data_IF_649748949005
#
_entry.id   IF_649748949005
#
_cell.length_a   1.000
_cell.length_b   1.000
_cell.length_c   1.000
_cell.angle_alpha   90.00
_cell.angle_beta   90.00
_cell.angle_gamma   90.00
#
_symmetry.space_group_name_H-M   'P 1'
#
loop_
_entity.id
_entity.type
_entity.pdbx_description
1 polymer ?
#
# COMPACT_ATOMS: atom_id res chain seq x y z
N UNK A 1 -12.89 20.76 15.31
CA UNK A 1 -13.09 20.11 13.42
C UNK A 1 -12.13 20.88 13.10
N UNK A 2 -11.72 22.63 13.03
CA UNK A 2 -11.26 23.07 12.51
C UNK A 2 -9.41 22.90 12.36
N UNK A 3 -9.34 22.24 13.26
CA UNK A 3 -7.54 22.00 13.46
C UNK A 3 -7.10 21.05 12.80
N UNK A 4 -7.87 20.27 12.79
CA UNK A 4 -7.49 18.73 11.90
C UNK A 4 -7.57 19.36 10.46
N UNK A 5 -7.68 20.28 9.87
CA UNK A 5 -8.05 20.75 8.12
C UNK A 5 -6.91 21.24 8.25
N UNK A 6 -6.61 22.56 8.92
CA UNK A 6 -5.18 22.57 8.76
C UNK A 6 -3.79 22.35 8.70
N UNK A 7 -3.61 21.39 9.11
CA UNK A 7 -2.37 20.02 9.58
C UNK A 7 -2.63 19.13 8.35
N UNK A 8 -3.70 19.32 7.45
CA UNK A 8 -3.53 18.19 6.19
C UNK A 8 -3.69 19.19 5.38
N UNK A 9 -3.88 20.45 5.00
CA UNK A 9 -3.46 21.55 4.21
C UNK A 9 -2.01 21.41 4.36
N UNK A 10 -1.24 21.95 5.28
CA UNK A 10 -0.35 22.25 5.75
C UNK A 10 1.05 20.89 4.77
N UNK A 11 0.15 19.79 5.12
CA UNK A 11 1.33 18.64 4.67
C UNK A 11 1.50 18.26 2.87
N UNK A 12 -0.45 18.38 2.52
CA UNK A 12 -0.27 18.64 0.91
C UNK A 12 0.05 19.67 0.49
N UNK A 13 0.35 20.72 1.16
CA UNK A 13 1.35 21.72 0.05
C UNK A 13 2.86 21.60 0.24
N UNK A 14 3.38 20.96 1.58
CA UNK A 14 4.61 20.56 1.58
C UNK A 14 4.78 19.74 0.67
N UNK A 15 4.38 18.83 0.28
CA UNK A 15 4.29 17.78 -0.81
C UNK A 15 4.24 18.38 -2.06
N UNK A 16 3.47 18.87 -2.23
CA UNK A 16 3.43 20.05 -3.24
C UNK A 16 4.27 20.85 -3.42
N UNK A 17 5.14 21.27 -2.56
CA UNK A 17 6.52 22.14 -2.84
C UNK A 17 7.51 21.51 -3.42
N UNK A 18 7.69 20.21 -2.56
CA UNK A 18 8.53 18.90 -2.56
C UNK A 18 8.72 18.75 -3.83
N UNK A 19 7.51 18.76 -4.57
CA UNK A 19 7.05 17.71 -6.22
C UNK A 19 7.58 19.06 -7.09
N UNK A 20 7.36 20.42 -6.96
CA UNK A 20 7.70 21.73 -7.70
C UNK A 20 9.50 21.64 -7.86
N UNK A 21 10.17 21.03 -6.96
CA UNK A 21 11.61 21.21 -6.32
C UNK A 21 12.22 19.59 -7.46
N UNK A 22 11.18 18.71 -7.38
CA UNK A 22 11.58 17.83 -7.66
C UNK A 22 11.43 17.56 -9.86
N UNK A 23 10.51 18.48 -9.91
CA UNK A 23 10.11 18.71 -11.40
C UNK A 23 10.10 20.17 -11.93
N UNK A 24 11.43 20.40 -12.67
CA UNK A 24 11.73 21.80 -13.11
C UNK A 24 10.66 22.21 -13.95
N UNK A 25 9.95 23.37 -14.00
CA UNK A 25 8.99 23.91 -14.74
C UNK A 25 7.39 23.49 -14.38
N UNK A 26 7.00 22.50 -13.75
CA UNK A 26 5.97 22.10 -13.56
C UNK A 26 4.99 23.28 -13.00
N UNK A 27 5.82 24.00 -12.09
CA UNK A 27 4.91 25.61 -11.63
C UNK A 27 4.34 26.55 -12.23
N UNK A 28 5.06 27.05 -13.13
CA UNK A 28 5.21 27.65 -14.55
C UNK A 28 4.03 26.90 -15.76
N UNK A 29 4.06 25.72 -15.85
CA UNK A 29 3.31 24.93 -16.45
C UNK A 29 1.84 24.92 -16.33
N UNK A 30 1.61 24.71 -14.90
CA UNK A 30 0.39 24.93 -13.81
C UNK A 30 -0.25 26.22 -14.14
N UNK A 31 0.65 27.02 -14.05
CA UNK A 31 -0.10 28.27 -13.80
C UNK A 31 -0.16 29.14 -14.86
N UNK A 32 0.15 28.29 -16.33
CA UNK A 32 -0.57 28.68 -17.62
C UNK A 32 -1.46 27.89 -18.12
N UNK A 33 -1.78 26.46 -18.12
CA UNK A 33 -1.95 25.53 -17.98
C UNK A 33 -3.76 25.81 -18.09
N UNK A 34 -5.20 25.02 -19.02
CA UNK A 34 -5.95 25.21 -19.05
C UNK A 34 -6.66 24.03 -17.92
N UNK A 35 -7.44 24.19 -17.51
CA UNK A 35 -8.10 23.23 -16.45
C UNK A 35 -8.22 21.69 -16.80
N UNK A 36 -8.26 21.49 -18.11
CA UNK A 36 -8.21 20.48 -18.55
C UNK A 36 -7.11 19.26 -18.13
N UNK A 37 -6.16 20.62 -18.84
CA UNK A 37 -4.93 19.95 -18.92
C UNK A 37 -3.98 19.75 -17.51
N UNK A 38 -4.17 20.76 -16.05
CA UNK A 38 -4.34 20.57 -14.47
C UNK A 38 -4.91 19.30 -14.08
N UNK A 39 -6.28 18.92 -14.69
CA UNK A 39 -6.87 17.35 -14.70
C UNK A 39 -5.71 16.47 -15.23
N UNK A 40 -5.21 16.61 -16.35
CA UNK A 40 -4.50 15.59 -16.81
C UNK A 40 -3.37 15.36 -15.78
N UNK A 41 -2.45 16.34 -15.58
CA UNK A 41 -1.19 16.43 -14.53
C UNK A 41 -1.56 15.52 -13.28
N UNK A 42 -2.80 15.60 -12.68
CA UNK A 42 -3.53 15.00 -11.67
C UNK A 42 -3.49 13.74 -11.76
N UNK A 43 -4.07 13.11 -12.50
CA UNK A 43 -4.46 11.76 -13.06
C UNK A 43 -3.10 10.99 -13.47
N UNK A 44 -1.77 11.75 -13.70
CA UNK A 44 -0.55 11.06 -14.35
C UNK A 44 0.19 10.95 -12.73
N UNK A 45 0.31 12.16 -11.89
CA UNK A 45 0.50 12.05 -11.09
C UNK A 45 0.01 10.70 -9.68
N UNK A 46 -1.47 10.77 -9.87
CA UNK A 46 -2.03 9.82 -8.90
C UNK A 46 -1.66 8.50 -9.59
N UNK A 47 -1.30 8.29 -10.79
CA UNK A 47 -0.77 7.12 -11.59
C UNK A 47 0.67 6.53 -10.97
N UNK A 48 1.48 7.49 -10.77
CA UNK A 48 2.61 7.47 -10.13
C UNK A 48 2.58 6.66 -8.73
N UNK A 49 1.35 7.97 -8.11
CA UNK A 49 1.77 7.43 -6.78
C UNK A 49 0.84 5.77 -6.59
N UNK A 50 -0.24 5.22 -7.39
CA UNK A 50 -0.30 4.02 -7.54
C UNK A 50 0.81 3.22 -7.73
N UNK A 51 1.15 3.47 -8.73
CA UNK A 51 2.42 2.74 -8.93
C UNK A 51 3.21 2.54 -8.09
N UNK A 52 3.93 3.60 -7.64
CA UNK A 52 4.85 3.27 -6.21
C UNK A 52 4.75 2.57 -5.05
N UNK A 53 2.93 2.52 -4.93
CA UNK A 53 2.79 2.03 -3.80
C UNK A 53 1.99 0.59 -3.91
N UNK A 54 1.90 0.34 -5.95
CA UNK A 54 1.97 -1.19 -5.96
C UNK A 54 3.48 -1.74 -5.97
N UNK A 55 4.57 -1.13 -6.42
CA UNK A 55 6.04 -1.92 -6.49
C UNK A 55 6.23 -2.13 -5.27
N UNK A 56 5.81 -1.17 -3.76
CA UNK A 56 6.26 -0.96 -2.55
C UNK A 56 5.66 -2.73 -1.94
N UNK A 57 4.47 -2.69 -2.42
CA UNK A 57 3.67 -4.21 -1.78
C UNK A 57 4.13 -5.12 -2.64
N UNK A 58 4.42 -4.99 -3.91
CA UNK A 58 4.82 -5.85 -4.86
C UNK A 58 6.13 -6.80 -4.19
N UNK A 59 7.79 -5.74 -3.90
CA UNK A 59 8.60 -6.08 -3.38
C UNK A 59 8.40 -6.92 -2.09
N UNK A 60 7.79 -6.49 -0.88
CA UNK A 60 7.52 -6.94 0.44
C UNK A 60 6.89 -8.04 0.38
N UNK A 61 5.89 -8.51 -0.80
CA UNK A 61 5.25 -9.75 -1.25
C UNK A 61 6.30 -10.69 -1.61
N UNK A 62 7.24 -10.42 -2.51
CA UNK A 62 8.31 -11.10 -2.97
C UNK A 62 9.00 -12.07 -2.00
N UNK A 63 9.86 -10.82 -1.05
CA UNK A 63 11.06 -11.10 -0.18
C UNK A 63 10.02 -12.06 0.97
N UNK A 64 8.60 -11.88 1.57
CA UNK A 64 7.78 -12.51 2.18
C UNK A 64 7.78 -14.14 1.61
N UNK A 65 7.14 -14.09 0.38
CA UNK A 65 7.05 -15.68 -0.71
C UNK A 65 9.40 -16.33 -0.07
N UNK A 66 10.17 -15.77 -0.43
CA UNK A 66 11.46 -16.30 -0.29
C UNK A 66 11.74 -16.82 1.48
N UNK A 67 11.45 -15.57 1.95
CA UNK A 67 11.35 -16.18 3.58
C UNK A 67 10.37 -16.80 4.27
N UNK A 68 9.31 -17.64 3.97
CA UNK A 68 8.20 -19.01 3.90
C UNK A 68 8.87 -19.79 3.18
N UNK A 69 9.11 -19.79 2.01
CA UNK A 69 9.61 -20.90 1.22
C UNK A 69 10.85 -22.01 1.34
N UNK A 70 10.71 -23.48 2.03
CA UNK A 70 11.47 -23.84 2.30
C UNK A 70 12.51 -23.62 1.46
N UNK A 71 13.96 -24.38 1.80
CA UNK A 71 14.67 -23.66 0.90
C UNK A 71 14.61 -25.45 -0.26
N UNK A 72 14.50 -24.89 -1.72
CA UNK A 72 14.74 -26.32 -2.67
C UNK A 72 13.15 -26.61 -2.61
N UNK A 73 12.49 -26.07 -1.60
CA UNK A 73 10.80 -26.21 -2.38
C UNK A 73 9.93 -25.09 -2.91
N UNK A 74 8.78 -25.51 -3.14
CA UNK A 74 7.98 -24.88 -3.61
C UNK A 74 6.60 -24.68 -2.86
N UNK A 75 6.03 -23.34 -2.21
CA UNK A 75 4.74 -23.63 -1.61
C UNK A 75 3.66 -24.18 -2.35
N UNK A 76 2.75 -24.63 -1.77
CA UNK A 76 1.87 -25.63 -1.66
C UNK A 76 0.62 -24.80 -1.19
N UNK A 77 -0.52 -24.30 -1.85
CA UNK A 77 -0.70 -23.80 -3.10
C UNK A 77 0.87 -22.93 -4.16
N UNK A 78 0.95 -22.85 -5.16
CA UNK A 78 2.21 -21.79 -5.72
C UNK A 78 1.36 -20.37 -5.30
N UNK A 79 2.22 -19.24 -4.75
CA UNK A 79 1.98 -18.25 -4.49
C UNK A 79 2.51 -17.34 -5.61
N UNK A 80 1.91 -16.88 -6.44
CA UNK A 80 2.32 -16.18 -7.82
C UNK A 80 2.91 -14.92 -7.72
N UNK A 81 4.24 -14.07 -7.55
CA UNK A 81 4.71 -12.96 -7.01
C UNK A 81 4.21 -11.91 -7.96
N UNK A 82 4.02 -11.92 -8.85
CA UNK A 82 3.63 -10.36 -9.65
C UNK A 82 2.04 -10.48 -10.03
N UNK A 83 1.21 -11.47 -9.00
CA UNK A 83 -0.15 -11.16 -9.28
C UNK A 83 -0.61 -10.35 -7.94
N UNK A 84 -0.98 -9.23 -8.05
CA UNK A 84 -1.72 -8.66 -6.94
C UNK A 84 -3.06 -9.17 -6.04
N UNK A 85 -3.82 -10.42 -6.61
CA UNK A 85 -4.88 -10.76 -6.49
C UNK A 85 -5.06 -11.63 -5.36
N UNK A 86 -6.03 -11.33 -4.13
CA UNK A 86 -6.19 -11.29 -2.75
C UNK A 86 -4.61 -11.05 -1.89
N UNK A 87 -3.75 -10.20 -2.09
CA UNK A 87 -2.52 -9.50 -1.72
C UNK A 87 -2.20 -10.94 -0.24
N UNK A 88 -2.12 -12.36 -0.59
CA UNK A 88 -1.77 -13.33 -0.23
C UNK A 88 -2.73 -14.09 0.83
N UNK A 89 -3.68 -13.44 0.89
CA UNK A 89 -4.90 -14.18 1.92
C UNK A 89 -5.23 -15.44 1.62
N UNK A 90 -4.91 -15.95 -0.08
CA UNK A 90 -5.67 -16.75 -0.40
C UNK A 90 -5.14 -17.75 -0.17
N UNK A 91 -3.63 -17.93 0.68
CA UNK A 91 -2.62 -18.63 0.96
C UNK A 91 -2.53 -18.92 2.53
N UNK A 92 -2.95 -19.96 2.75
CA UNK A 92 -3.41 -20.50 4.85
C UNK A 92 -1.95 -19.33 5.71
N UNK A 93 -0.42 -20.12 5.26
CA UNK A 93 0.79 -19.77 5.76
C UNK A 93 0.79 -18.27 5.84
N UNK A 94 0.51 -17.59 4.99
CA UNK A 94 0.56 -16.06 4.25
C UNK A 94 -0.82 -15.26 4.92
N UNK A 95 -2.10 -15.75 4.44
CA UNK A 95 -2.85 -15.05 5.02
C UNK A 95 -2.95 -15.31 7.04
N UNK A 96 -2.21 -16.39 7.47
CA UNK A 96 -2.13 -16.18 9.06
C UNK A 96 -1.18 -15.20 9.38
N UNK A 97 0.35 -14.99 8.46
CA UNK A 97 0.84 -13.98 9.08
C UNK A 97 0.85 -12.48 8.35
N UNK A 98 -0.53 -12.00 7.50
CA UNK A 98 -1.37 -11.19 7.36
C UNK A 98 -2.34 -10.61 8.10
N UNK A 99 -3.18 -11.61 9.26
CA UNK A 99 -4.07 -11.65 9.86
C UNK A 99 -3.51 -10.25 11.11
N UNK A 100 -4.49 -9.51 11.05
CA UNK A 100 -4.21 -7.98 11.93
C UNK A 100 -4.17 -8.53 13.63
N UNK A 101 -3.22 -8.06 13.83
CA UNK A 101 -3.33 -8.77 15.61
C UNK A 101 -4.27 -8.37 16.36
N UNK A 102 -5.16 -9.29 16.95
CA UNK A 102 -6.51 -9.52 17.57
C UNK A 102 -7.65 -9.90 16.64
N UNK A 103 -6.75 -10.41 14.90
CA UNK A 103 -7.98 -10.97 14.51
C UNK A 103 -7.55 -12.62 14.19
N UNK A 104 -8.55 -13.87 14.77
CA UNK A 104 -8.00 -15.25 14.59
C UNK A 104 -8.56 -15.52 12.92
N UNK A 105 -7.39 -15.80 11.80
CA UNK A 105 -7.25 -16.66 10.87
C UNK A 105 -7.70 -17.96 10.85
N UNK A 106 -8.30 -18.63 12.22
CA UNK A 106 -8.74 -19.91 12.26
C UNK A 106 -10.10 -20.05 12.36
N UNK A 107 -11.19 -18.41 12.04
CA UNK A 107 -11.98 -18.39 11.90
C UNK A 107 -12.68 -18.13 10.81
N UNK A 108 -13.15 -19.01 10.10
CA UNK A 108 -13.92 -18.57 8.46
C UNK A 108 -14.35 -17.09 7.99
N UNK A 109 -15.17 -16.46 9.10
CA UNK A 109 -15.62 -15.33 8.74
C UNK A 109 -14.77 -14.57 8.51
N UNK A 110 -13.99 -14.41 9.46
CA UNK A 110 -12.48 -13.17 9.40
C UNK A 110 -11.68 -13.54 8.43
N UNK A 111 -11.88 -14.52 8.21
CA UNK A 111 -10.93 -15.19 6.14
C UNK A 111 -11.52 -14.69 5.45
N UNK A 112 -12.61 -14.93 5.13
CA UNK A 112 -14.04 -14.49 4.32
C UNK A 112 -13.55 -13.16 4.13
N UNK A 113 -14.20 -12.50 5.21
CA UNK A 113 -13.77 -10.88 5.16
C UNK A 113 -12.58 -10.13 4.80
N UNK A 114 -11.65 -10.55 5.27
CA UNK A 114 -10.10 -10.23 4.71
C UNK A 114 -9.95 -10.18 3.35
N UNK A 115 -10.17 -11.98 2.90
CA UNK A 115 -9.92 -12.52 1.11
C UNK A 115 -11.25 -11.43 0.38
N UNK A 116 -11.89 -11.19 0.73
CA UNK A 116 -13.16 -10.03 0.53
C UNK A 116 -12.53 -8.92 0.36
N UNK A 117 -11.64 -8.35 1.17
CA UNK A 117 -10.78 -6.74 1.55
C UNK A 117 -12.36 -5.78 2.31
N UNK A 118 -13.15 -6.50 2.75
CA UNK A 118 -14.18 -6.29 3.74
C UNK A 118 -14.21 -5.65 5.07
N UNK A 119 -12.89 -6.13 5.51
CA UNK A 119 -12.04 -5.38 6.46
C UNK A 119 -10.99 -4.47 5.73
N UNK A 120 -10.98 -3.11 5.75
CA UNK A 120 -10.22 -2.13 5.15
C UNK A 120 -8.87 -2.04 6.20
N UNK A 121 -7.67 -1.91 5.26
CA UNK A 121 -6.79 -1.47 5.96
C UNK A 121 -6.18 -0.20 6.77
N UNK A 122 -6.93 0.11 7.50
CA UNK A 122 -7.03 1.07 8.31
C UNK A 122 -6.04 1.37 9.10
N UNK A 123 -4.92 0.40 9.24
CA UNK A 123 -3.76 0.56 10.08
C UNK A 123 -2.48 0.79 9.10
N UNK A 124 -2.26 1.45 8.73
CA UNK A 124 -1.29 1.86 8.13
C UNK A 124 0.58 0.96 8.51
N UNK A 125 0.71 0.53 7.42
CA UNK A 125 2.31 -0.63 7.64
C UNK A 125 3.06 -0.48 8.39
N UNK A 126 3.07 0.91 9.15
CA UNK A 126 4.17 1.24 10.17
C UNK A 126 4.30 0.28 11.42
N UNK A 127 2.45 -0.13 11.64
CA UNK A 127 2.37 -1.10 12.92
C UNK A 127 3.09 -2.52 13.17
N UNK A 128 3.28 -3.18 11.88
CA UNK A 128 3.82 -4.24 11.73
C UNK A 128 5.40 -4.51 12.55
N UNK A 129 6.20 -3.33 12.93
CA UNK A 129 7.37 -3.15 13.29
C UNK A 129 7.51 -3.12 14.54
N UNK A 130 6.37 -2.59 15.34
CA UNK A 130 6.45 -3.02 16.80
C UNK A 130 5.98 -3.85 17.73
N UNK A 131 5.02 -4.79 16.82
CA UNK A 131 4.94 -6.32 17.31
C UNK A 131 6.41 -7.11 17.38
N UNK A 132 7.18 -7.24 16.41
CA UNK A 132 8.13 -8.11 16.74
C UNK A 132 9.37 -8.14 17.82
N UNK A 133 9.35 -6.45 18.04
CA UNK A 133 10.54 -6.00 19.09
C UNK A 133 10.17 -6.62 20.43
N UNK A 134 9.22 -7.42 20.89
CA UNK A 134 9.08 -7.41 22.64
C UNK A 134 8.79 -8.98 22.32
N UNK A 135 9.65 -9.93 21.97
CA UNK A 135 9.54 -11.37 22.31
C UNK A 135 10.96 -11.79 21.88
#
# INVERSE_FOLDING_TARGET
>A
MTSICLCSEHKEYSAFCELLQIVPGLEDHLMNSSEEEVIHIADLVQKGVNGAHADDTMGMKSTIIDWITPKGQSLNPHIPRNIKSGCGFYHERMGALLCLAGLDWNHSETRAKLINGKIQKTLGMGFYAVAFLLQ
#
